data_IF_568938144567
#
_entry.id   IF_568938144567
#
_cell.length_a   1.000
_cell.length_b   1.000
_cell.length_c   1.000
_cell.angle_alpha   90.00
_cell.angle_beta   90.00
_cell.angle_gamma   90.00
#
_symmetry.space_group_name_H-M   'P 1'
#
loop_
_entity.id
_entity.type
_entity.pdbx_description
1 polymer ?
#
# COMPACT_ATOMS: atom_id res chain seq x y z
N UNK A 1 0.98 -10.57 10.05
CA UNK A 1 0.95 -9.79 8.35
C UNK A 1 2.33 -9.46 7.74
N UNK A 2 3.19 -9.34 6.64
CA UNK A 2 4.09 -8.77 6.00
C UNK A 2 4.08 -7.69 5.82
N UNK A 3 4.88 -6.82 6.10
CA UNK A 3 4.79 -5.63 5.91
C UNK A 3 5.36 -4.99 4.64
N UNK A 4 5.81 -6.06 4.07
CA UNK A 4 6.80 -5.96 2.47
C UNK A 4 5.86 -5.08 1.77
N UNK A 5 4.52 -5.37 1.24
CA UNK A 5 3.87 -4.81 0.13
C UNK A 5 4.20 -3.17 0.25
N UNK A 6 3.78 -3.04 1.18
CA UNK A 6 3.68 -1.56 2.06
C UNK A 6 4.78 -0.83 1.96
N UNK A 7 5.97 -1.01 2.08
CA UNK A 7 7.76 -0.98 2.39
C UNK A 7 8.15 -0.63 0.91
N UNK A 8 7.37 -1.52 -0.09
CA UNK A 8 7.85 -1.64 -1.61
C UNK A 8 7.14 -0.35 -2.40
N UNK A 9 5.78 -0.36 -1.78
CA UNK A 9 5.35 0.74 -2.44
C UNK A 9 5.65 1.86 -2.04
N UNK A 10 5.86 2.16 -0.82
CA UNK A 10 6.42 3.61 -0.08
C UNK A 10 7.66 3.57 -1.50
N UNK A 11 8.88 2.57 -1.59
CA UNK A 11 10.24 2.31 -2.14
C UNK A 11 10.18 3.47 -3.60
N UNK A 12 8.55 2.77 -4.16
CA UNK A 12 8.12 3.00 -5.52
C UNK A 12 7.61 4.68 -5.54
N UNK A 13 7.41 5.22 -4.74
CA UNK A 13 6.84 6.52 -4.34
C UNK A 13 8.22 7.65 -4.05
N UNK A 14 8.70 6.74 -3.60
CA UNK A 14 9.91 7.47 -3.17
C UNK A 14 11.52 7.53 -4.50
N UNK A 15 11.17 6.73 -5.32
CA UNK A 15 12.29 6.59 -6.44
C UNK A 15 11.29 7.57 -7.74
N UNK A 16 10.10 7.56 -7.51
CA UNK A 16 9.09 8.25 -8.32
C UNK A 16 9.45 9.93 -8.14
N UNK A 17 9.30 10.06 -6.77
CA UNK A 17 9.80 11.82 -6.31
C UNK A 17 11.38 12.10 -6.21
N UNK A 18 12.42 11.14 -6.63
CA UNK A 18 13.82 11.30 -6.82
C UNK A 18 13.76 11.51 -8.23
N UNK A 19 12.80 10.81 -8.65
CA UNK A 19 13.19 11.16 -10.38
C UNK A 19 13.00 12.04 -11.13
N UNK A 20 11.32 12.29 -10.72
CA UNK A 20 10.85 13.75 -11.03
C UNK A 20 11.83 15.04 -10.44
N UNK A 21 12.23 15.06 -9.21
CA UNK A 21 13.58 16.06 -8.58
C UNK A 21 14.80 15.57 -9.77
N UNK A 22 15.50 14.42 -10.14
CA UNK A 22 16.33 14.53 -10.95
C UNK A 22 15.93 15.16 -12.41
N UNK A 23 14.77 15.00 -13.01
CA UNK A 23 14.21 15.76 -13.99
C UNK A 23 14.11 17.31 -13.82
N UNK A 24 13.92 17.49 -12.94
CA UNK A 24 14.08 19.24 -12.80
C UNK A 24 15.16 19.32 -12.30
N UNK A 25 16.22 18.91 -12.03
CA UNK A 25 17.82 19.38 -12.06
C UNK A 25 18.58 19.02 -13.72
N UNK A 26 18.24 18.12 -13.75
CA UNK A 26 18.95 17.35 -15.06
C UNK A 26 17.98 17.57 -16.31
N UNK A 27 17.75 18.45 -17.40
CA UNK A 27 17.04 18.56 -18.25
C UNK A 27 17.32 16.71 -19.01
N UNK A 28 16.46 16.04 -19.08
CA UNK A 28 16.96 14.67 -19.94
C UNK A 28 16.72 15.18 -21.23
N UNK A 29 18.08 15.44 -21.84
CA UNK A 29 17.94 15.63 -23.38
C UNK A 29 18.23 14.60 -24.10
N UNK A 30 18.73 13.86 -23.36
CA UNK A 30 19.01 12.41 -24.55
C UNK A 30 17.70 11.42 -24.82
N UNK A 31 16.38 11.60 -23.82
CA UNK A 31 15.20 11.19 -24.14
C UNK A 31 14.23 11.74 -23.96
N UNK A 32 14.37 13.30 -23.59
CA UNK A 32 13.22 14.20 -23.79
C UNK A 32 12.12 14.01 -22.44
N UNK A 33 11.54 14.94 -21.69
CA UNK A 33 10.31 14.92 -20.79
C UNK A 33 9.22 14.40 -20.70
N UNK A 34 8.84 13.45 -22.13
CA UNK A 34 7.72 12.97 -21.80
C UNK A 34 7.65 11.67 -21.39
N UNK A 35 8.73 10.70 -21.93
CA UNK A 35 8.83 9.23 -21.63
C UNK A 35 8.82 9.24 -20.24
N UNK A 36 10.01 9.55 -19.76
CA UNK A 36 10.41 10.06 -18.37
C UNK A 36 9.52 10.52 -16.82
N UNK A 37 8.54 11.53 -17.76
CA UNK A 37 7.57 11.95 -16.91
C UNK A 37 6.30 10.51 -16.58
N UNK A 38 5.85 9.89 -17.88
CA UNK A 38 5.18 8.74 -17.81
C UNK A 38 5.92 7.78 -17.23
N UNK A 39 6.73 7.24 -16.63
CA UNK A 39 7.77 6.09 -15.74
C UNK A 39 7.64 6.55 -14.54
N UNK A 40 7.92 8.01 -13.83
CA UNK A 40 7.41 8.27 -12.96
C UNK A 40 5.87 8.34 -12.17
N UNK A 41 5.19 8.99 -13.24
CA UNK A 41 3.84 8.76 -12.64
C UNK A 41 3.16 7.36 -13.04
N UNK A 42 3.58 6.42 -13.61
CA UNK A 42 3.29 4.81 -13.88
C UNK A 42 3.90 4.38 -12.45
N UNK A 43 5.38 4.60 -12.07
CA UNK A 43 5.81 4.32 -10.63
C UNK A 43 5.32 4.81 -9.16
N UNK A 44 4.87 6.14 -9.02
CA UNK A 44 4.42 7.02 -8.53
C UNK A 44 2.61 6.11 -8.22
N UNK A 45 2.19 5.88 -9.37
CA UNK A 45 0.29 5.04 -9.29
C UNK A 45 0.76 3.79 -8.56
N UNK A 46 1.74 2.88 -9.22
CA UNK A 46 1.97 1.51 -9.08
C UNK A 46 2.12 1.40 -7.07
N UNK A 47 2.71 2.51 -6.75
CA UNK A 47 3.64 2.25 -5.64
C UNK A 47 2.10 3.25 -4.65
N UNK A 48 1.33 3.53 -4.97
CA UNK A 48 0.06 4.36 -4.17
C UNK A 48 -0.96 2.84 -4.79
N UNK A 49 -0.87 2.09 -5.44
CA UNK A 49 -1.79 1.06 -5.02
C UNK A 49 -1.48 -0.02 -4.32
N UNK A 50 -0.43 -0.39 -4.52
CA UNK A 50 0.56 -1.59 -3.53
C UNK A 50 0.20 -0.76 -1.74
N UNK A 51 0.03 0.48 -1.27
CA UNK A 51 0.09 1.13 -0.31
C UNK A 51 -1.34 1.10 0.17
N UNK A 52 -2.34 1.22 -0.63
CA UNK A 52 -3.95 1.39 -0.44
C UNK A 52 -4.39 -0.29 -0.42
N UNK A 53 -3.71 -1.00 -1.23
CA UNK A 53 -4.32 -2.73 -1.43
C UNK A 53 -3.51 -3.22 -0.01
N UNK A 54 -2.57 -3.28 0.68
CA UNK A 54 -2.01 -4.00 2.09
C UNK A 54 -2.98 -3.20 2.85
N UNK A 55 -2.87 -1.81 3.36
CA UNK A 55 -3.82 -1.30 4.31
C UNK A 55 -5.35 -1.67 4.08
N UNK A 56 -6.13 -1.56 2.95
CA UNK A 56 -7.51 -2.06 2.98
C UNK A 56 -7.63 -3.67 3.08
N UNK A 57 -6.73 -4.53 2.98
CA UNK A 57 -6.73 -5.71 3.05
C UNK A 57 -6.17 -5.73 4.66
N UNK A 58 -5.49 -5.48 5.35
CA UNK A 58 -4.96 -5.50 6.91
C UNK A 58 -6.49 -4.98 7.56
N UNK A 59 -7.17 -3.81 7.13
CA UNK A 59 -8.15 -2.95 7.65
C UNK A 59 -9.51 -4.04 7.18
N UNK A 60 -10.02 -4.70 6.59
CA UNK A 60 -10.56 -5.75 6.30
C UNK A 60 -10.63 -6.43 6.87
N UNK A 61 -9.14 -7.55 7.23
CA UNK A 61 -9.28 -8.75 8.03
C UNK A 61 -8.63 -8.22 9.65
N UNK A 62 -8.74 -7.10 9.97
CA UNK A 62 -8.96 -6.77 11.21
C UNK A 62 -10.04 -6.67 12.07
N UNK A 63 -11.28 -6.13 10.83
CA UNK A 63 -12.65 -5.93 11.36
C UNK A 63 -13.31 -7.31 11.43
N UNK A 64 -12.58 -8.23 10.35
CA UNK A 64 -13.08 -9.52 10.43
C UNK A 64 -12.59 -10.30 11.97
N UNK A 65 -11.59 -10.34 12.59
CA UNK A 65 -11.38 -10.49 13.64
C UNK A 65 -12.00 -10.16 14.87
N UNK A 66 -12.21 -8.59 14.55
CA UNK A 66 -12.86 -7.81 15.98
C UNK A 66 -13.98 -8.58 15.65
N UNK A 67 -15.06 -9.23 14.60
CA UNK A 67 -16.55 -9.47 14.63
C UNK A 67 -16.19 -11.48 14.95
N UNK A 68 -15.26 -11.75 14.25
CA UNK A 68 -15.35 -13.17 15.30
C UNK A 68 -14.95 -13.27 16.68
N UNK A 69 -14.09 -12.61 17.20
CA UNK A 69 -14.14 -12.57 19.18
C UNK A 69 -15.26 -12.14 19.37
N UNK A 70 -15.89 -11.03 18.83
CA UNK A 70 -17.33 -11.11 19.62
C UNK A 70 -17.94 -11.90 19.89
N UNK A 71 -18.32 -12.32 18.22
CA UNK A 71 -19.04 -14.10 17.87
C UNK A 71 -18.66 -15.45 19.27
N UNK A 72 -17.61 -15.20 19.09
CA UNK A 72 -17.08 -16.32 19.90
C UNK A 72 -17.32 -16.34 21.56
N UNK A 73 -17.01 -14.90 22.06
CA UNK A 73 -17.17 -14.59 23.57
C UNK A 73 -19.12 -14.72 23.30
N UNK A 74 -20.03 -14.48 22.42
CA UNK A 74 -21.46 -14.09 22.62
C UNK A 74 -21.83 -15.96 22.51
N UNK A 75 -20.90 -16.73 22.14
CA UNK A 75 -20.93 -18.05 22.19
C UNK A 75 -20.57 -19.27 23.32
N UNK A 76 -19.75 -18.27 23.98
CA UNK A 76 -18.99 -19.15 25.02
C UNK A 76 -20.15 -18.92 26.37
N UNK A 77 -20.74 -17.57 26.44
CA UNK A 77 -21.51 -17.25 27.23
C UNK A 77 -23.27 -17.94 27.13
N UNK A 78 -23.62 -18.30 26.08
CA UNK A 78 -24.51 -18.84 25.66
C UNK A 78 -24.33 -21.00 26.22
N UNK A 79 -22.79 -21.48 26.64
CA UNK A 79 -22.82 -22.55 26.49
C UNK A 79 -23.46 -22.85 28.27
N UNK A 80 -24.44 -24.07 28.33
CA UNK A 80 -24.98 -24.64 29.71
C UNK A 80 -23.51 -24.94 30.64
N UNK A 81 -23.70 -24.64 32.03
CA UNK A 81 -22.63 -25.13 32.70
C UNK A 81 -22.72 -26.30 32.73
N UNK A 82 -21.77 -27.23 32.49
CA UNK A 82 -21.50 -28.45 32.95
C UNK A 82 -21.86 -29.04 34.60
#
# INVERSE_FOLDING_TARGET
MSRAPRLAGYALMAAAALLALAMRRAGLEAVGPFPAVAVALFAGMVGVMLVFTDLMVRGLYAQIDAVKRGADAESDEKAPPL
#
